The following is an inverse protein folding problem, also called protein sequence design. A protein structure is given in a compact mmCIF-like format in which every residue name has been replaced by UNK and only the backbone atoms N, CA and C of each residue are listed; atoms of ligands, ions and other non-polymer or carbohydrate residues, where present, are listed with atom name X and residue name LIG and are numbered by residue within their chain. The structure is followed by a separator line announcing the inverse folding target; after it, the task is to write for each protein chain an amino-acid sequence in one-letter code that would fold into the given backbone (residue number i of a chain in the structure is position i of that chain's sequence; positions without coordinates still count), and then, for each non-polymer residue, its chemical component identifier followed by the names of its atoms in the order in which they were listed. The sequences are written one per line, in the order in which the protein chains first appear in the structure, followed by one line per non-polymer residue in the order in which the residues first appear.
data_IF_366721713251
#
_entry.id   IF_366721713251
#
_cell.length_a   1.000
_cell.length_b   1.000
_cell.length_c   1.000
_cell.angle_alpha   90.00
_cell.angle_beta   90.00
_cell.angle_gamma   90.00
#
_symmetry.space_group_name_H-M   'P 1'
#
loop_
_entity.id
_entity.type
_entity.pdbx_description
1 polymer ?
#
# COMPACT_ATOMS: atom_id res chain seq x y z
N UNK A 1 -79.22 7.20 41.23
CA UNK A 1 -78.18 6.05 41.98
C UNK A 1 -77.53 5.48 41.19
N UNK A 2 -76.30 6.52 40.47
CA UNK A 2 -75.38 5.95 39.83
C UNK A 2 -74.44 7.11 39.45
N UNK A 3 -73.26 6.83 40.39
CA UNK A 3 -72.71 8.28 40.21
C UNK A 3 -71.76 8.45 38.18
N UNK A 4 -71.83 9.45 38.03
CA UNK A 4 -70.92 10.05 37.06
C UNK A 4 -69.20 9.56 37.55
N UNK A 5 -68.22 9.09 37.41
CA UNK A 5 -67.03 9.16 37.43
C UNK A 5 -66.48 10.05 36.91
N UNK A 6 -65.49 10.91 37.14
CA UNK A 6 -64.85 11.66 36.25
C UNK A 6 -63.49 10.68 35.85
N UNK A 7 -63.75 10.42 34.38
CA UNK A 7 -62.25 10.12 33.47
C UNK A 7 -61.24 10.90 34.21
N UNK A 8 -60.04 10.12 34.04
CA UNK A 8 -58.62 10.60 34.87
C UNK A 8 -57.83 11.21 33.08
N UNK A 9 -57.90 12.40 33.35
CA UNK A 9 -56.86 12.63 32.53
C UNK A 9 -55.18 12.09 32.87
N UNK A 10 -54.94 11.21 31.82
CA UNK A 10 -53.21 10.94 32.03
C UNK A 10 -52.99 11.63 31.37
N UNK A 11 -52.01 12.75 32.00
CA UNK A 11 -51.39 13.81 31.32
C UNK A 11 -49.90 13.31 30.82
N UNK A 12 -50.18 12.69 29.49
CA UNK A 12 -48.80 12.29 28.70
C UNK A 12 -47.81 13.24 28.39
N UNK A 13 -46.95 13.33 29.03
CA UNK A 13 -46.18 13.86 28.90
C UNK A 13 -45.22 13.53 27.73
N UNK A 14 -45.47 14.83 27.13
CA UNK A 14 -44.67 14.72 25.59
C UNK A 14 -43.51 14.38 25.62
N UNK A 15 -42.79 13.17 25.41
CA UNK A 15 -41.12 13.18 25.43
C UNK A 15 -40.86 13.76 24.43
N UNK A 16 -39.55 14.40 24.45
CA UNK A 16 -39.05 15.28 23.69
C UNK A 16 -38.07 14.26 22.40
N UNK A 17 -38.60 14.13 21.14
CA UNK A 17 -37.78 13.40 20.36
C UNK A 17 -35.81 13.00 20.59
N UNK A 18 -35.42 12.31 20.25
CA UNK A 18 -33.95 12.36 20.31
C UNK A 18 -33.86 13.19 18.94
N UNK A 19 -33.17 14.30 19.49
CA UNK A 19 -32.10 15.04 18.50
C UNK A 19 -30.65 13.91 18.14
N UNK A 20 -30.95 13.81 16.64
CA UNK A 20 -30.52 13.34 16.21
C UNK A 20 -29.09 14.13 15.39
N UNK A 21 -28.26 14.19 16.40
CA UNK A 21 -27.03 15.28 15.80
C UNK A 21 -26.51 14.53 14.84
N UNK A 22 -26.98 14.12 13.04
CA UNK A 22 -26.02 14.37 12.45
C UNK A 22 -24.94 14.58 12.08
N UNK A 23 -23.33 14.31 11.87
CA UNK A 23 -22.28 14.89 11.90
C UNK A 23 -22.09 15.26 10.68
N UNK A 24 -21.58 16.54 10.42
CA UNK A 24 -21.31 16.47 8.45
C UNK A 24 -19.79 15.45 8.01
N UNK A 25 -19.82 15.14 6.85
CA UNK A 25 -19.07 14.74 6.19
C UNK A 25 -17.76 15.17 6.40
N UNK A 26 -16.65 14.62 7.17
CA UNK A 26 -15.35 15.66 7.65
C UNK A 26 -14.33 14.68 6.02
N UNK A 27 -13.99 15.51 5.20
CA UNK A 27 -13.57 15.37 4.05
C UNK A 27 -11.50 15.13 4.43
N UNK A 28 -11.15 15.37 5.49
CA UNK A 28 -10.42 15.57 6.39
C UNK A 28 -9.78 14.18 7.27
N UNK A 29 -11.07 13.45 7.92
CA UNK A 29 -11.14 12.15 8.23
C UNK A 29 -10.58 11.30 7.44
N UNK A 30 -11.78 11.37 6.50
CA UNK A 30 -12.04 10.39 5.33
C UNK A 30 -10.83 10.34 4.87
N UNK A 31 -9.72 11.82 4.51
CA UNK A 31 -8.59 11.21 3.46
C UNK A 31 -7.62 10.63 4.40
N UNK A 32 -7.50 10.97 5.57
CA UNK A 32 -6.76 10.15 6.53
C UNK A 32 -6.99 8.91 6.39
N UNK A 33 -8.09 8.23 7.09
CA UNK A 33 -8.72 6.66 6.36
C UNK A 33 -8.15 6.23 5.43
N UNK A 34 -8.56 6.61 4.20
CA UNK A 34 -8.16 6.44 2.63
C UNK A 34 -6.57 6.09 3.15
N UNK A 35 -5.94 7.50 3.36
CA UNK A 35 -4.11 7.14 3.47
C UNK A 35 -3.76 5.50 4.04
N UNK A 36 -4.43 5.76 4.76
CA UNK A 36 -4.15 4.47 6.49
C UNK A 36 -4.32 2.58 5.71
N UNK A 37 -5.47 2.85 5.06
CA UNK A 37 -6.03 1.57 3.92
C UNK A 37 -5.16 1.80 3.10
N UNK A 38 -4.72 2.92 2.08
CA UNK A 38 -3.96 2.78 0.89
C UNK A 38 -2.61 2.39 1.14
N UNK A 39 -2.24 3.06 2.71
CA UNK A 39 -0.58 2.40 3.21
C UNK A 39 -0.54 0.65 3.17
N UNK A 40 -1.67 0.36 4.00
CA UNK A 40 -2.31 -1.27 4.03
C UNK A 40 -1.69 -1.92 2.57
N UNK A 41 -2.74 -1.47 1.51
CA UNK A 41 -2.91 -1.84 0.01
C UNK A 41 -0.98 -1.99 -0.86
N UNK A 42 -0.55 -0.89 -0.19
CA UNK A 42 0.54 -0.56 -1.29
C UNK A 42 1.87 -1.36 -0.42
N UNK A 43 1.87 -2.12 1.33
CA UNK A 43 2.69 -2.74 1.83
C UNK A 43 2.35 -4.11 1.52
N UNK A 44 1.33 -4.19 1.45
CA UNK A 44 0.49 -6.03 1.47
C UNK A 44 1.04 -6.11 -0.44
N UNK A 45 0.73 -5.30 -1.20
CA UNK A 45 1.05 -5.54 -2.67
C UNK A 45 2.31 -5.58 -2.77
N UNK A 46 2.69 -4.66 -2.15
CA UNK A 46 4.54 -4.72 -2.30
C UNK A 46 5.10 -5.87 -1.78
N UNK A 47 4.83 -6.61 -0.78
CA UNK A 47 5.40 -7.58 -0.32
C UNK A 47 4.85 -8.37 -0.93
N UNK A 48 4.00 -8.67 -1.46
CA UNK A 48 3.44 -9.76 -2.24
C UNK A 48 3.98 -10.18 -3.95
N UNK A 49 4.46 -8.69 -4.59
CA UNK A 49 5.15 -8.55 -5.39
C UNK A 49 6.58 -8.70 -5.12
N UNK A 50 7.39 -8.43 -3.85
CA UNK A 50 8.82 -8.91 -3.42
C UNK A 50 9.32 -10.04 -3.51
N UNK A 51 8.03 -11.14 -2.42
CA UNK A 51 7.95 -12.31 -2.83
C UNK A 51 7.97 -12.79 -4.54
N UNK A 52 7.20 -12.62 -5.02
CA UNK A 52 6.89 -13.32 -6.92
C UNK A 52 8.08 -13.05 -7.58
N UNK A 53 8.02 -14.45 -8.60
CA UNK A 53 9.52 -14.44 -8.86
C UNK A 53 9.22 -13.85 -10.22
N UNK A 54 10.42 -13.93 -10.83
CA UNK A 54 10.32 -12.43 -12.51
C UNK A 54 9.61 -13.28 -13.28
N UNK A 55 9.00 -12.68 -14.29
CA UNK A 55 8.41 -13.17 -15.75
C UNK A 55 8.30 -14.28 -16.31
N UNK A 56 9.42 -15.31 -16.75
CA UNK A 56 9.25 -16.36 -17.22
C UNK A 56 9.19 -17.38 -16.00
N UNK A 57 9.53 -17.53 -14.77
CA UNK A 57 9.14 -18.22 -13.92
C UNK A 57 7.96 -18.29 -13.66
N UNK A 58 7.43 -17.15 -13.45
CA UNK A 58 5.78 -16.99 -12.74
C UNK A 58 4.51 -17.24 -13.66
N UNK A 59 5.05 -17.39 -15.02
CA UNK A 59 4.14 -18.61 -16.10
C UNK A 59 4.66 -19.52 -15.74
N UNK A 60 5.49 -20.09 -15.84
CA UNK A 60 5.98 -21.33 -15.61
C UNK A 60 5.77 -22.45 -14.38
N UNK A 61 5.50 -21.53 -12.98
CA UNK A 61 5.03 -21.79 -11.58
C UNK A 61 3.26 -21.93 -11.56
N UNK A 62 2.39 -21.03 -11.98
CA UNK A 62 1.09 -20.67 -11.82
C UNK A 62 1.44 -20.20 -10.69
N UNK A 63 2.25 -18.86 -10.09
CA UNK A 63 2.68 -18.78 -9.01
C UNK A 63 1.32 -17.75 -8.83
N UNK A 64 0.71 -18.03 -7.71
CA UNK A 64 -0.79 -17.73 -7.16
C UNK A 64 -0.54 -17.11 -5.62
N UNK A 65 -0.95 -15.76 -5.03
CA UNK A 65 -0.96 -15.71 -3.61
C UNK A 65 -2.59 -15.55 -3.37
N UNK A 66 -2.75 -15.55 -2.58
CA UNK A 66 -3.83 -14.99 -1.99
C UNK A 66 -5.22 -15.54 -3.36
N UNK A 67 -5.39 -16.09 -4.12
CA UNK A 67 -5.65 -16.47 -5.10
C UNK A 67 -5.14 -15.47 -6.34
N UNK A 68 -4.71 -14.14 -6.36
CA UNK A 68 -4.19 -13.39 -7.23
C UNK A 68 -2.99 -14.06 -8.38
N UNK A 69 -2.99 -13.81 -9.52
CA UNK A 69 -1.50 -13.62 -9.58
C UNK A 69 -0.65 -12.78 -9.85
N UNK A 70 0.83 -13.31 -10.04
CA UNK A 70 1.36 -11.69 -9.82
C UNK A 70 1.18 -11.07 -10.62
N UNK A 71 0.73 -10.76 -11.84
CA UNK A 71 0.08 -9.51 -12.99
C UNK A 71 -1.09 -8.96 -12.26
N UNK A 72 -1.91 -9.60 -11.77
CA UNK A 72 -2.97 -9.15 -10.67
C UNK A 72 -2.69 -7.72 -9.80
N UNK A 73 -1.69 -8.76 -8.59
CA UNK A 73 -1.02 -7.93 -7.85
C UNK A 73 -0.10 -7.12 -8.06
N UNK A 74 0.48 -6.79 -9.63
CA UNK A 74 0.80 -5.91 -10.44
C UNK A 74 -0.07 -4.56 -10.26
N UNK A 75 -1.24 -5.18 -11.15
CA UNK A 75 -1.83 -4.48 -11.25
C UNK A 75 -2.81 -3.35 -10.34
N UNK A 76 -3.09 -4.70 -9.04
CA UNK A 76 -3.72 -3.56 -7.75
C UNK A 76 -2.45 -2.42 -6.88
N UNK A 77 -1.18 -2.92 -7.34
CA UNK A 77 -0.02 -2.00 -6.63
C UNK A 77 0.15 -0.69 -7.44
N UNK A 78 -0.01 -0.91 -8.94
CA UNK A 78 -0.17 0.18 -9.68
C UNK A 78 -1.21 1.56 -9.60
N UNK A 79 -2.43 0.73 -9.12
CA UNK A 79 -3.49 1.64 -9.21
C UNK A 79 -3.45 1.89 -7.86
N UNK A 80 -3.34 1.37 -6.51
CA UNK A 80 -3.15 1.87 -4.93
C UNK A 80 -1.69 2.61 -4.93
N UNK A 81 -0.69 2.53 -5.93
CA UNK A 81 0.17 3.99 -5.79
C UNK A 81 -0.30 4.81 -6.24
N UNK A 82 -1.37 5.03 -7.25
CA UNK A 82 -1.63 6.48 -7.50
C UNK A 82 -3.07 6.81 -6.71
N UNK A 83 -3.74 5.99 -6.52
CA UNK A 83 -4.66 6.61 -5.53
C UNK A 83 -4.16 7.01 -3.98
N UNK A 84 -2.88 6.23 -3.38
CA UNK A 84 -2.27 6.44 -2.03
C UNK A 84 -1.55 7.97 -2.52
N UNK A 85 -0.78 8.35 -3.69
CA UNK A 85 -0.13 9.13 -3.76
C UNK A 85 -1.15 10.55 -4.20
N UNK A 86 -1.94 10.81 -4.90
CA UNK A 86 -3.39 11.39 -4.64
C UNK A 86 -3.80 11.97 -3.48
N UNK A 87 -4.27 10.30 -2.35
CA UNK A 87 -4.55 11.09 -1.48
C UNK A 87 -3.74 11.85 -0.32
N UNK A 88 -2.25 11.27 -0.48
CA UNK A 88 -1.30 12.00 0.60
C UNK A 88 -1.37 13.19 -0.21
N UNK A 89 -1.23 14.23 -1.38
CA UNK A 89 -1.17 15.03 -1.93
C UNK A 89 -2.51 15.62 -1.36
N UNK A 90 -3.16 15.32 -1.24
CA UNK A 90 -4.49 16.24 -1.29
C UNK A 90 -4.56 16.08 0.26
N UNK A 91 -3.82 14.94 1.35
CA UNK A 91 -3.80 14.67 3.00
C UNK A 91 -3.01 16.56 3.13
N UNK A 92 -1.34 16.74 2.45
CA UNK A 92 -0.66 17.66 2.27
C UNK A 92 -1.17 18.76 1.59
N UNK A 93 -2.05 18.96 0.89
CA UNK A 93 -2.61 20.15 0.78
C UNK A 93 -3.52 20.82 1.72
N UNK A 94 -4.52 20.06 2.18
CA UNK A 94 -5.55 20.13 3.39
C UNK A 94 -4.63 20.86 4.21
N UNK A 95 -3.84 20.23 5.02
CA UNK A 95 -2.70 20.14 6.13
C UNK A 95 -1.61 21.23 6.18
N UNK A 96 -1.66 21.40 4.75
CA UNK A 96 -0.53 22.00 4.10
C UNK A 96 -0.27 23.46 4.82
N UNK A 97 -1.30 23.79 4.43
CA UNK A 97 -1.64 25.60 4.94
C UNK A 97 -1.29 25.40 6.39
N UNK A 98 -1.37 24.52 7.15
CA UNK A 98 -0.78 24.66 8.82
C UNK A 98 0.41 24.52 9.11
N UNK A 99 1.13 23.66 7.81
CA UNK A 99 2.72 22.85 7.87
C UNK A 99 3.28 24.01 7.38
N UNK A 100 2.97 25.06 6.41
CA UNK A 100 3.41 26.09 5.69
C UNK A 100 3.46 27.43 6.74
N UNK A 101 2.20 27.12 7.33
CA UNK A 101 2.29 28.53 8.34
C UNK A 101 2.89 28.45 9.64
N UNK A 102 3.19 27.52 10.12
CA UNK A 102 3.71 26.94 11.39
C UNK A 102 5.64 26.73 10.62
N UNK A 103 5.54 26.62 9.39
CA UNK A 103 7.04 26.71 8.82
C UNK A 103 7.64 28.47 8.61
N UNK A 104 6.28 28.53 8.27
CA UNK A 104 6.61 30.62 8.15
C UNK A 104 6.65 31.15 9.55
N UNK A 105 6.02 30.92 10.50
CA UNK A 105 5.67 31.45 12.00
C UNK A 105 6.93 31.26 13.22
N UNK A 106 7.56 30.02 12.57
CA UNK A 106 8.37 29.21 13.55
C UNK A 106 10.25 29.83 12.19
N UNK A 107 9.85 30.33 11.08
CA UNK A 107 10.94 30.87 10.50
C UNK A 107 11.17 32.14 11.07
N UNK A 108 10.49 32.58 11.23
CA UNK A 108 9.91 34.20 12.27
C UNK A 108 10.45 34.17 13.63
N UNK A 109 9.80 33.02 14.23
CA UNK A 109 10.75 32.56 15.53
C UNK A 109 12.04 31.98 15.25
N UNK A 110 13.05 32.31 14.41
CA UNK A 110 14.78 31.42 15.04
C UNK A 110 14.63 30.18 15.40
N UNK A 111 14.00 28.90 15.56
CA UNK A 111 13.84 28.08 16.51
C UNK A 111 14.52 26.91 15.32
N UNK A 112 15.49 25.71 15.12
CA UNK A 112 16.76 25.23 14.42
C UNK A 112 15.95 23.94 13.10
N UNK A 113 14.77 24.65 12.65
CA UNK A 113 14.53 23.61 12.08
C UNK A 113 15.17 22.82 11.00
N UNK A 114 16.12 23.85 10.88
CA UNK A 114 17.17 23.94 9.68
C UNK A 114 17.96 22.46 9.97
N UNK A 115 18.27 22.29 11.32
CA UNK A 115 19.26 21.19 11.65
C UNK A 115 18.45 19.41 11.73
N UNK A 116 16.88 19.90 11.68
CA UNK A 116 15.95 18.39 11.29
C UNK A 116 15.27 18.24 10.40
N UNK A 117 15.59 19.42 9.53
CA UNK A 117 15.41 19.26 7.65
C UNK A 117 17.01 18.65 6.99
N UNK A 118 18.11 19.52 7.73
CA UNK A 118 19.37 18.83 6.81
C UNK A 118 19.57 17.21 7.61
N UNK A 119 19.06 17.27 9.06
CA UNK A 119 18.79 15.62 9.57
C UNK A 119 18.17 14.63 8.25
N UNK A 120 16.77 15.08 8.35
CA UNK A 120 15.91 14.59 7.51
C UNK A 120 16.57 13.98 5.74
N UNK A 121 17.53 15.25 5.38
CA UNK A 121 17.87 15.18 3.93
C UNK A 121 18.79 14.05 4.33
N UNK A 122 19.64 14.01 5.12
CA UNK A 122 20.81 13.41 5.43
C UNK A 122 20.70 12.03 5.45
N UNK A 123 19.74 12.04 6.31
CA UNK A 123 19.00 10.57 6.95
C UNK A 123 18.55 9.76 5.49
N UNK A 124 17.58 10.68 4.87
CA UNK A 124 17.19 10.09 3.19
C UNK A 124 18.38 9.62 1.96
N UNK A 125 19.21 10.90 2.22
CA UNK A 125 20.67 10.32 1.26
C UNK A 125 21.76 9.47 1.66
N UNK A 126 22.14 9.05 2.62
CA UNK A 126 22.70 7.94 3.33
C UNK A 126 21.31 6.54 3.47
N UNK A 127 20.29 6.58 3.38
CA UNK A 127 19.64 5.36 2.77
C UNK A 127 19.89 5.31 1.36
N UNK A 128 19.65 6.75 0.54
CA UNK A 128 20.06 6.38 -0.96
C UNK A 128 20.89 6.33 -1.49
N UNK A 129 22.10 6.36 -0.54
CA UNK A 129 23.95 6.08 -1.22
C UNK A 129 23.88 4.59 -0.57
N UNK A 130 23.69 4.21 0.56
CA UNK A 130 23.58 2.96 1.06
C UNK A 130 22.97 1.79 -0.15
N UNK A 131 22.00 2.12 -0.69
CA UNK A 131 21.35 1.38 -1.60
C UNK A 131 21.83 1.20 -2.32
N UNK A 132 22.24 2.66 -3.30
CA UNK A 132 23.35 2.12 -4.42
C UNK A 132 24.60 1.82 -4.68
N UNK A 133 25.20 1.90 -3.45
CA UNK A 133 26.37 1.19 -3.16
C UNK A 133 26.26 0.10 -2.55
N UNK A 134 24.75 -0.54 -2.17
CA UNK A 134 24.61 -2.17 -1.53
C UNK A 134 25.90 -2.55 -0.42
N UNK A 135 25.56 -1.78 0.73
CA UNK A 135 26.08 -0.96 1.52
C UNK A 135 24.98 -2.13 2.64
N UNK A 136 25.73 -3.02 3.45
CA UNK A 136 25.31 -4.17 4.32
C UNK A 136 24.91 -3.17 5.71
N UNK A 137 23.93 -2.83 6.65
CA UNK A 137 22.57 -3.48 6.68
C UNK A 137 21.49 -3.33 5.32
N UNK A 138 21.55 -1.97 4.32
CA UNK A 138 20.66 -1.86 3.34
C UNK A 138 20.43 -3.07 2.51
N UNK A 139 21.61 -3.40 2.20
CA UNK A 139 21.77 -4.62 0.80
C UNK A 139 20.77 -5.34 1.17
N UNK A 140 20.35 -6.11 2.53
CA UNK A 140 19.98 -6.93 3.27
C UNK A 140 18.72 -7.83 2.32
N UNK A 141 17.55 -6.98 2.12
CA UNK A 141 16.39 -6.54 0.96
C UNK A 141 16.46 -7.26 -0.33
N UNK A 142 17.88 -7.16 -0.81
CA UNK A 142 18.27 -7.24 -2.03
C UNK A 142 18.97 -8.10 -2.13
N UNK A 143 19.75 -8.34 -1.15
CA UNK A 143 20.21 -9.90 -1.12
C UNK A 143 19.34 -11.08 -1.25
N UNK A 144 18.47 -11.30 -0.22
CA UNK A 144 17.47 -12.32 0.18
C UNK A 144 16.87 -12.53 -1.24
N UNK A 145 16.26 -11.13 -1.77
CA UNK A 145 15.63 -11.12 -2.83
C UNK A 145 16.41 -11.91 -4.26
N UNK A 146 18.04 -11.81 -4.08
CA UNK A 146 18.61 -12.61 -5.04
C UNK A 146 18.51 -13.84 -4.64
N UNK A 147 18.53 -14.86 -3.34
CA UNK A 147 18.66 -15.88 -3.28
C UNK A 147 17.13 -16.38 -3.22
N UNK A 148 15.99 -15.77 -3.14
CA UNK A 148 15.01 -16.19 -3.49
C UNK A 148 14.88 -16.59 -4.65
N UNK A 149 15.97 -15.23 -5.73
CA UNK A 149 15.56 -15.53 -6.96
C UNK A 149 15.89 -17.30 -8.05
N UNK A 150 17.82 -17.13 -6.73
CA UNK A 150 17.90 -18.69 -7.30
C UNK A 150 17.25 -19.81 -6.81
N UNK A 151 16.84 -19.98 -5.69
CA UNK A 151 15.68 -21.24 -5.55
C UNK A 151 14.55 -21.38 -6.13
N UNK A 152 13.96 -20.05 -6.67
CA UNK A 152 12.98 -20.22 -7.48
C UNK A 152 13.58 -20.81 -9.33
N UNK A 153 14.77 -20.43 -9.61
CA UNK A 153 15.44 -20.88 -10.82
C UNK A 153 15.58 -22.32 -10.82
N UNK A 154 16.13 -22.63 -9.69
CA UNK A 154 16.43 -24.22 -9.45
C UNK A 154 14.81 -24.91 -9.21
N UNK A 155 14.21 -24.40 -8.93
CA UNK A 155 13.14 -25.24 -8.76
C UNK A 155 12.13 -25.23 -10.26
N UNK A 156 12.48 -24.65 -11.15
CA UNK A 156 12.41 -24.84 -12.97
C UNK A 156 12.91 -25.69 -13.12
N UNK A 157 14.27 -25.79 -13.23
CA UNK A 157 15.50 -26.79 -13.78
C UNK A 157 14.61 -27.98 -13.32
N UNK A 158 14.48 -27.87 -12.05
CA UNK A 158 14.19 -29.59 -11.29
C UNK A 158 13.27 -29.59 -12.12
N UNK A 159 11.59 -28.69 -12.23
CA UNK A 159 10.50 -29.46 -13.12
C UNK A 159 10.45 -29.32 -14.27
N UNK A 160 11.97 -28.79 -15.18
CA UNK A 160 11.35 -28.85 -16.24
C UNK A 160 12.13 -29.46 -17.28
N UNK A 161 12.46 -31.05 -16.24
CA UNK A 161 13.37 -31.85 -16.60
C UNK A 161 12.57 -32.93 -18.11
N UNK A 162 13.19 -33.86 -18.30
CA UNK A 162 13.80 -33.84 -19.57
C UNK A 162 12.63 -33.30 -21.30
N UNK A 163 11.37 -32.54 -21.25
CA UNK A 163 10.46 -32.05 -22.19
C UNK A 163 10.94 -31.07 -22.63
N UNK A 164 11.92 -29.43 -21.93
CA UNK A 164 11.90 -28.30 -22.21
C UNK A 164 13.13 -28.72 -22.99
N UNK A 165 14.03 -29.17 -23.06
CA UNK A 165 15.26 -29.66 -23.75
C UNK A 165 14.83 -30.67 -25.14
N UNK A 166 14.25 -31.24 -25.18
CA UNK A 166 13.61 -32.08 -26.00
C UNK A 166 12.63 -30.93 -27.06
N UNK A 167 11.78 -30.22 -26.84
CA UNK A 167 11.23 -28.89 -27.32
C UNK A 167 12.10 -28.18 -28.16
N UNK A 168 13.15 -27.92 -27.40
CA UNK A 168 14.10 -26.97 -28.19
C UNK A 168 15.04 -27.68 -29.22
N UNK A 169 15.60 -28.69 -28.61
CA UNK A 169 16.06 -29.96 -29.60
C UNK A 169 15.08 -30.36 -31.08
N UNK A 170 13.49 -30.73 -30.81
CA UNK A 170 12.85 -30.75 -31.99
C UNK A 170 12.32 -29.11 -32.77
N UNK A 171 12.65 -28.39 -31.95
CA UNK A 171 12.57 -27.21 -32.99
C UNK A 171 13.69 -26.85 -34.09
N UNK A 172 15.03 -27.01 -33.10
CA UNK A 172 15.84 -26.89 -33.79
C UNK A 172 16.37 -28.21 -35.33
N UNK A 173 15.89 -29.16 -35.41
CA UNK A 173 16.23 -30.27 -36.17
C UNK A 173 14.94 -29.85 -37.36
N UNK A 174 13.63 -29.34 -36.55
CA UNK A 174 13.09 -28.71 -37.73
C UNK A 174 13.67 -27.54 -38.52
N UNK A 175 13.98 -26.41 -38.19
CA UNK A 175 14.54 -25.55 -39.07
C UNK A 175 15.96 -25.65 -39.64
N UNK A 176 16.69 -26.35 -39.24
CA UNK A 176 17.54 -27.16 -40.13
C UNK A 176 17.26 -27.85 -41.17
N UNK A 177 15.67 -28.35 -41.55
CA UNK A 177 15.02 -29.31 -42.67
C UNK A 177 14.39 -27.99 -43.81
N UNK A 178 14.26 -27.11 -43.55
CA UNK A 178 14.05 -26.08 -44.53
C UNK A 178 14.70 -25.25 -45.27
#
# INVERSE_FOLDING_TARGET
MSPAQPSAQTTAAASKPPIVVQRPFSVRGFTSIVLVLGMLMMLTSGLALYLAPRGRVANATAWTALWLSRQQWAAVHINASILFGAAASAHVVMNGSRLIGYIKKRAALRVNMKRELTCAIAVTGVVLAGTVLGLAPISFPADLKYELRDVWEQRIEHTSGPSMHRQDADRAVLAHRD
#
